data_IF_027397339713
#
_entry.id   IF_027397339713
#
_cell.length_a   1.000
_cell.length_b   1.000
_cell.length_c   1.000
_cell.angle_alpha   90.00
_cell.angle_beta   90.00
_cell.angle_gamma   90.00
#
_symmetry.space_group_name_H-M   'P 1'
#
loop_
_entity.id
_entity.type
_entity.pdbx_description
1 polymer ?
#
# COMPACT_ATOMS: atom_id res chain seq x y z
N UNK A 1 28.45 -27.34 21.16
CA UNK A 1 29.28 -26.25 20.68
C UNK A 1 29.67 -26.32 19.17
N UNK A 2 29.70 -27.84 18.45
CA UNK A 2 29.61 -27.49 16.44
C UNK A 2 28.31 -27.04 16.26
N UNK A 3 27.27 -27.03 16.35
CA UNK A 3 25.96 -26.58 16.17
C UNK A 3 26.34 -25.02 16.37
N UNK A 4 26.54 -24.59 17.68
CA UNK A 4 26.69 -23.02 17.80
C UNK A 4 27.96 -22.15 16.99
N UNK A 5 28.86 -22.73 16.90
CA UNK A 5 30.07 -22.32 16.14
C UNK A 5 29.64 -22.48 14.44
N UNK A 6 28.61 -23.27 13.90
CA UNK A 6 28.31 -23.21 12.62
C UNK A 6 27.19 -22.47 12.37
N UNK A 7 26.08 -21.83 13.44
CA UNK A 7 25.40 -20.84 13.30
C UNK A 7 26.05 -19.41 13.31
N UNK A 8 27.25 -19.25 14.15
CA UNK A 8 27.93 -18.23 14.22
C UNK A 8 28.82 -17.48 12.77
N UNK A 9 29.19 -18.93 12.69
CA UNK A 9 30.10 -18.88 10.88
C UNK A 9 29.03 -18.04 9.92
N UNK A 10 27.84 -19.43 10.08
CA UNK A 10 27.07 -18.71 9.22
C UNK A 10 26.45 -17.42 8.95
N UNK A 11 26.17 -16.69 10.42
CA UNK A 11 25.86 -15.44 10.31
C UNK A 11 26.82 -14.64 10.36
N UNK A 12 27.92 -15.01 10.12
CA UNK A 12 29.30 -13.91 10.28
C UNK A 12 29.52 -14.18 8.65
N UNK A 13 28.87 -14.85 7.93
CA UNK A 13 28.96 -15.09 6.41
C UNK A 13 28.26 -14.22 5.54
N UNK A 14 26.98 -14.26 6.40
CA UNK A 14 25.85 -13.66 5.98
C UNK A 14 26.07 -12.26 6.34
N UNK A 15 26.68 -11.72 7.14
CA UNK A 15 27.01 -10.47 7.83
C UNK A 15 27.91 -9.62 6.61
N UNK A 16 28.54 -10.36 5.39
CA UNK A 16 28.97 -9.62 4.62
C UNK A 16 28.95 -9.88 2.76
N UNK A 17 27.73 -10.33 3.03
CA UNK A 17 26.63 -10.05 1.70
C UNK A 17 25.88 -9.05 2.14
N UNK A 18 26.12 -7.99 0.93
CA UNK A 18 25.50 -6.53 0.61
C UNK A 18 24.28 -6.69 0.09
N UNK A 19 23.23 -6.03 0.52
CA UNK A 19 22.17 -6.04 0.88
C UNK A 19 21.41 -5.72 -0.96
N UNK A 20 20.68 -6.66 -1.36
CA UNK A 20 20.66 -6.34 -3.27
C UNK A 20 19.85 -4.68 -3.08
N UNK A 21 20.09 -3.92 -3.50
CA UNK A 21 20.80 -2.58 -3.78
C UNK A 21 18.70 -1.98 -3.73
N UNK A 22 17.91 -3.10 -4.29
CA UNK A 22 16.21 -2.35 -4.42
C UNK A 22 15.37 -3.30 -3.14
N UNK A 23 15.95 -4.35 -2.73
CA UNK A 23 15.14 -4.98 -1.91
C UNK A 23 15.96 -4.66 -0.45
N UNK A 24 14.70 -3.70 0.29
CA UNK A 24 14.53 -3.47 1.28
C UNK A 24 13.81 -4.84 2.62
N UNK A 25 13.72 -4.96 3.45
CA UNK A 25 12.96 -5.94 4.34
C UNK A 25 11.52 -5.67 4.00
N UNK A 26 11.07 -4.69 3.12
CA UNK A 26 9.88 -4.26 3.25
C UNK A 26 8.66 -4.54 2.62
N UNK A 27 9.90 -5.00 1.11
CA UNK A 27 9.07 -6.31 0.03
C UNK A 27 8.78 -7.38 0.61
N UNK A 28 7.51 -7.55 0.60
CA UNK A 28 6.42 -8.78 0.90
C UNK A 28 7.53 -10.57 0.53
N UNK A 29 7.37 -11.12 1.57
CA UNK A 29 8.35 -12.63 0.70
C UNK A 29 7.81 -13.16 -0.36
N UNK A 30 6.89 -13.04 -0.80
CA UNK A 30 5.97 -13.26 -1.86
C UNK A 30 6.46 -12.98 -3.11
N UNK A 31 7.07 -11.20 -3.57
CA UNK A 31 7.49 -10.69 -4.09
C UNK A 31 9.24 -11.22 -4.42
N UNK A 32 9.42 -11.38 -3.20
CA UNK A 32 11.06 -11.70 -3.35
C UNK A 32 11.52 -13.06 -3.68
N UNK A 33 10.46 -14.04 -3.29
CA UNK A 33 10.44 -14.99 -3.65
C UNK A 33 9.56 -15.23 -5.39
N UNK A 34 9.11 -14.65 -5.50
CA UNK A 34 9.00 -14.19 -7.41
C UNK A 34 10.04 -13.80 -7.90
N UNK A 35 11.00 -12.88 -7.77
CA UNK A 35 11.68 -12.56 -8.28
C UNK A 35 13.12 -13.35 -8.31
N UNK A 36 13.43 -14.07 -6.57
CA UNK A 36 14.48 -14.94 -7.01
C UNK A 36 14.22 -16.63 -7.52
N UNK A 37 12.52 -16.80 -7.76
CA UNK A 37 12.27 -17.90 -8.46
C UNK A 37 12.72 -17.53 -10.37
N UNK A 38 12.40 -16.34 -10.76
CA UNK A 38 12.52 -15.86 -11.83
C UNK A 38 14.06 -15.86 -12.70
N UNK A 39 15.14 -15.60 -11.27
CA UNK A 39 16.37 -15.45 -11.70
C UNK A 39 17.11 -16.61 -11.94
N UNK A 40 16.33 -17.61 -10.89
CA UNK A 40 16.51 -19.16 -10.68
C UNK A 40 16.38 -19.58 -11.57
N UNK A 41 14.91 -19.92 -12.79
CA UNK A 41 15.15 -20.37 -13.64
C UNK A 41 15.22 -19.90 -14.44
N UNK A 42 16.17 -18.64 -15.05
CA UNK A 42 16.36 -18.11 -15.95
C UNK A 42 17.98 -19.13 -16.52
N UNK A 43 18.85 -19.42 -15.32
CA UNK A 43 19.70 -20.25 -15.29
C UNK A 43 19.30 -21.71 -15.64
N UNK A 44 18.46 -22.19 -14.46
CA UNK A 44 17.93 -23.66 -14.93
C UNK A 44 17.25 -24.22 -15.97
N UNK A 45 17.07 -23.08 -17.22
CA UNK A 45 16.11 -23.59 -18.10
C UNK A 45 17.00 -23.31 -19.48
N UNK A 46 18.25 -22.51 -19.07
CA UNK A 46 19.33 -22.10 -19.59
C UNK A 46 20.46 -23.71 -20.06
N UNK A 47 20.82 -23.56 -18.91
CA UNK A 47 21.65 -24.91 -18.60
C UNK A 47 21.03 -26.72 -17.79
N UNK A 48 20.98 -27.58 -18.72
CA UNK A 48 20.25 -29.12 -18.08
C UNK A 48 20.88 -29.16 -16.61
N UNK A 49 22.29 -28.94 -16.49
CA UNK A 49 22.55 -28.64 -14.57
C UNK A 49 23.23 -27.25 -14.51
N UNK A 50 22.87 -26.74 -13.33
CA UNK A 50 23.50 -25.60 -12.81
C UNK A 50 24.90 -26.36 -12.10
N UNK A 51 25.90 -25.81 -12.64
CA UNK A 51 27.22 -25.79 -12.29
C UNK A 51 27.40 -25.14 -10.56
N UNK A 52 28.79 -25.09 -10.11
CA UNK A 52 29.01 -24.73 -8.68
C UNK A 52 29.38 -23.54 -8.36
N UNK A 53 29.29 -22.69 -9.19
CA UNK A 53 29.85 -21.50 -9.38
C UNK A 53 28.02 -20.40 -9.54
N UNK A 54 26.92 -20.97 -10.43
CA UNK A 54 25.77 -21.03 -10.39
C UNK A 54 24.91 -20.83 -9.73
N UNK A 55 25.18 -22.09 -8.75
CA UNK A 55 24.54 -22.31 -7.71
C UNK A 55 24.58 -21.23 -6.34
N UNK A 56 26.20 -20.93 -6.14
CA UNK A 56 26.56 -20.24 -5.72
C UNK A 56 26.48 -18.72 -5.82
N UNK A 57 26.25 -18.49 -6.83
CA UNK A 57 25.51 -17.05 -6.99
C UNK A 57 24.32 -16.69 -6.85
N UNK A 58 23.38 -17.55 -7.20
CA UNK A 58 22.42 -18.12 -6.56
C UNK A 58 21.73 -18.04 -5.62
N UNK A 59 22.88 -18.42 -4.37
CA UNK A 59 22.48 -18.59 -2.59
C UNK A 59 23.03 -17.13 -2.34
N UNK A 60 24.15 -16.25 -2.79
CA UNK A 60 24.33 -15.31 -2.69
C UNK A 60 22.91 -14.23 -3.19
N UNK A 61 22.33 -14.48 -4.45
CA UNK A 61 21.06 -13.34 -4.55
C UNK A 61 20.07 -13.82 -3.51
N UNK A 62 19.75 -14.91 -3.34
CA UNK A 62 19.04 -15.04 -2.42
C UNK A 62 19.02 -14.43 -0.79
N UNK A 63 19.79 -14.47 -0.81
CA UNK A 63 20.60 -14.17 0.41
C UNK A 63 20.54 -12.58 0.76
N UNK A 64 21.02 -11.66 -0.76
CA UNK A 64 21.08 -10.63 -0.59
C UNK A 64 19.54 -9.70 -0.68
N UNK A 65 18.34 -11.02 -1.24
CA UNK A 65 16.88 -10.65 -1.08
C UNK A 65 16.49 -11.23 0.04
N UNK A 66 16.82 -11.41 1.47
CA UNK A 66 16.85 -11.67 2.63
C UNK A 66 16.34 -12.83 2.85
N UNK A 67 15.78 -14.30 1.51
CA UNK A 67 15.87 -15.51 2.10
C UNK A 67 16.08 -16.11 2.89
N UNK A 68 15.47 -16.94 3.83
CA UNK A 68 16.28 -17.81 4.25
C UNK A 68 16.67 -19.06 3.46
N UNK A 69 17.40 -19.60 4.18
CA UNK A 69 18.26 -20.95 3.43
C UNK A 69 16.99 -22.25 3.23
N UNK A 70 16.05 -22.58 4.25
CA UNK A 70 15.25 -23.15 3.52
C UNK A 70 13.76 -22.60 2.10
N UNK A 71 13.88 -21.10 2.49
CA UNK A 71 13.37 -20.55 1.30
C UNK A 71 14.12 -20.68 -0.40
N UNK A 72 15.58 -20.58 0.05
CA UNK A 72 15.88 -20.37 -1.08
C UNK A 72 16.00 -22.12 -1.65
N UNK A 73 16.11 -23.00 -1.21
CA UNK A 73 16.02 -24.59 -1.24
C UNK A 73 14.72 -25.18 -1.91
N UNK A 74 13.57 -24.67 -1.12
CA UNK A 74 12.39 -24.64 -1.86
C UNK A 74 12.07 -24.20 -3.21
N UNK A 75 12.64 -22.56 -3.11
CA UNK A 75 12.13 -21.97 -4.18
C UNK A 75 12.77 -23.17 -5.81
N UNK A 76 14.59 -23.25 -5.52
CA UNK A 76 15.10 -23.87 -6.12
C UNK A 76 14.84 -25.80 -6.62
N UNK A 77 14.24 -26.01 -5.35
CA UNK A 77 13.22 -27.00 -5.85
C UNK A 77 12.56 -27.38 -6.81
N UNK A 78 11.58 -26.11 -6.24
CA UNK A 78 10.47 -25.90 -7.41
C UNK A 78 10.83 -25.24 -9.03
N UNK A 79 11.57 -24.62 -8.90
CA UNK A 79 11.98 -24.24 -10.31
C UNK A 79 12.74 -25.12 -10.76
N UNK A 80 13.87 -26.42 -10.64
CA UNK A 80 14.14 -27.71 -10.88
C UNK A 80 12.90 -28.43 -11.33
N UNK A 81 12.12 -28.53 -10.52
CA UNK A 81 10.84 -29.32 -10.62
C UNK A 81 9.68 -28.81 -12.10
N UNK A 82 10.33 -28.10 -12.43
CA UNK A 82 9.22 -27.59 -13.97
C UNK A 82 9.34 -28.32 -14.58
N UNK A 83 8.56 -28.95 -15.21
CA UNK A 83 8.23 -29.61 -17.07
C UNK A 83 8.99 -29.07 -18.35
N UNK A 84 9.82 -29.67 -19.14
CA UNK A 84 10.55 -29.05 -19.87
C UNK A 84 9.27 -28.13 -20.61
N UNK A 85 8.20 -28.39 -20.72
CA UNK A 85 6.69 -28.51 -21.67
C UNK A 85 6.22 -27.20 -20.64
N UNK A 86 6.41 -27.08 -19.65
CA UNK A 86 5.91 -26.07 -18.41
C UNK A 86 7.01 -24.80 -18.51
N UNK A 87 8.23 -24.39 -18.41
CA UNK A 87 8.64 -23.78 -18.34
C UNK A 87 8.79 -22.56 -18.51
N UNK A 88 7.71 -22.56 -19.56
CA UNK A 88 7.26 -20.46 -20.06
C UNK A 88 5.91 -20.18 -19.37
N UNK A 89 5.14 -21.27 -19.01
CA UNK A 89 4.06 -21.03 -18.38
C UNK A 89 4.48 -20.57 -17.07
N UNK A 90 5.36 -21.23 -16.22
CA UNK A 90 6.07 -20.50 -15.14
C UNK A 90 6.23 -19.65 -14.58
N UNK A 91 7.54 -18.86 -15.88
CA UNK A 91 8.04 -17.59 -16.03
C UNK A 91 6.96 -17.01 -15.85
N UNK A 92 5.90 -16.55 -17.04
CA UNK A 92 4.70 -16.43 -16.84
C UNK A 92 4.04 -16.33 -15.65
N UNK A 93 3.67 -16.84 -15.04
CA UNK A 93 3.46 -16.77 -13.55
C UNK A 93 3.92 -15.90 -12.89
N UNK A 94 5.23 -16.59 -12.59
CA UNK A 94 6.17 -15.83 -11.73
C UNK A 94 6.47 -13.96 -12.28
N UNK A 95 6.11 -13.86 -13.16
CA UNK A 95 6.67 -12.76 -13.74
C UNK A 95 5.26 -11.47 -13.70
N UNK A 96 4.08 -12.29 -13.68
CA UNK A 96 3.06 -11.64 -13.38
C UNK A 96 2.71 -10.81 -12.15
N UNK A 97 3.89 -11.66 -10.97
CA UNK A 97 3.89 -11.11 -9.99
C UNK A 97 4.76 -10.24 -9.27
N UNK A 98 5.24 -9.46 -10.74
CA UNK A 98 5.67 -8.16 -10.31
C UNK A 98 5.03 -7.30 -11.52
N UNK A 99 4.71 -6.29 -10.59
CA UNK A 99 3.81 -5.42 -11.02
C UNK A 99 4.64 -4.08 -11.31
N UNK A 100 6.05 -3.72 -10.88
CA UNK A 100 6.85 -2.33 -11.27
C UNK A 100 7.45 -2.34 -12.76
N UNK A 101 7.70 -1.94 -13.46
CA UNK A 101 8.60 -2.43 -14.29
C UNK A 101 10.53 -1.88 -13.77
N UNK A 102 10.76 -1.23 -12.81
CA UNK A 102 11.90 -0.85 -12.21
C UNK A 102 12.10 -2.87 -11.61
N UNK A 103 11.43 -3.73 -11.30
CA UNK A 103 11.66 -4.67 -10.49
C UNK A 103 11.93 -5.48 -11.98
N UNK A 104 11.23 -5.20 -12.77
CA UNK A 104 11.35 -5.87 -13.98
C UNK A 104 12.79 -6.01 -14.38
N UNK A 105 12.92 -4.28 -14.57
CA UNK A 105 15.04 -4.29 -15.19
C UNK A 105 15.54 -4.89 -14.59
N UNK A 106 15.33 -4.68 -13.19
CA UNK A 106 16.80 -5.24 -12.21
C UNK A 106 16.39 -6.62 -11.89
N UNK A 107 15.21 -7.54 -12.40
CA UNK A 107 15.57 -8.67 -12.43
C UNK A 107 16.10 -9.03 -13.84
N UNK A 108 15.74 -8.64 -14.95
CA UNK A 108 16.87 -8.79 -16.19
C UNK A 108 18.07 -8.32 -16.16
N UNK A 109 18.60 -7.33 -15.41
CA UNK A 109 20.06 -6.83 -15.00
C UNK A 109 20.80 -7.95 -14.64
N UNK A 110 19.60 -8.23 -13.15
CA UNK A 110 20.53 -9.32 -12.32
C UNK A 110 20.32 -10.62 -13.13
N UNK A 111 19.40 -11.12 -14.31
CA UNK A 111 19.67 -12.81 -15.23
C UNK A 111 20.70 -12.52 -16.07
N UNK A 112 21.42 -11.29 -16.95
CA UNK A 112 22.30 -11.24 -17.59
C UNK A 112 23.72 -11.33 -16.66
N UNK A 113 23.68 -10.67 -15.82
CA UNK A 113 24.71 -10.63 -14.71
C UNK A 113 25.19 -12.40 -14.35
N UNK A 114 24.33 -13.01 -13.98
CA UNK A 114 24.41 -14.43 -13.68
C UNK A 114 24.82 -15.33 -14.85
N UNK A 115 24.03 -14.82 -15.94
CA UNK A 115 24.23 -15.54 -17.55
C UNK A 115 25.68 -15.25 -18.35
N UNK A 116 26.26 -13.76 -17.95
CA UNK A 116 27.24 -13.19 -18.49
C UNK A 116 28.83 -13.99 -17.80
N UNK A 117 28.82 -15.38 -17.88
CA UNK A 117 29.98 -16.16 -17.41
C UNK A 117 31.33 -15.13 -18.28
N UNK A 118 32.10 -15.30 -17.73
CA UNK A 118 33.54 -14.00 -17.91
C UNK A 118 33.48 -13.25 -19.00
N UNK A 119 32.21 -12.37 -18.70
CA UNK A 119 31.59 -10.97 -19.33
C UNK A 119 30.99 -10.94 -21.14
N UNK A 120 30.77 -12.36 -21.34
CA UNK A 120 30.26 -12.48 -22.72
C UNK A 120 29.00 -13.56 -22.68
N UNK A 121 27.95 -12.82 -23.14
CA UNK A 121 26.79 -14.33 -23.58
C UNK A 121 27.23 -15.01 -24.62
N UNK A 122 26.48 -15.76 -24.37
CA UNK A 122 25.78 -16.92 -25.69
C UNK A 122 24.72 -16.33 -26.61
N UNK A 123 24.88 -17.03 -27.70
CA UNK A 123 23.36 -16.44 -28.28
C UNK A 123 22.08 -17.16 -27.64
N UNK A 124 22.34 -18.30 -27.17
CA UNK A 124 21.22 -18.78 -26.60
C UNK A 124 20.65 -17.85 -24.94
N UNK A 125 21.88 -17.55 -24.64
CA UNK A 125 21.66 -16.87 -23.09
C UNK A 125 20.68 -15.64 -23.56
N UNK A 126 21.98 -14.61 -25.08
CA UNK A 126 21.10 -13.71 -25.74
C UNK A 126 19.32 -14.23 -25.83
N UNK A 127 18.95 -14.91 -26.98
CA UNK A 127 17.82 -14.86 -26.83
C UNK A 127 16.95 -15.01 -25.81
N UNK A 128 17.56 -15.92 -24.44
CA UNK A 128 16.61 -16.06 -23.16
C UNK A 128 16.06 -14.27 -22.91
N UNK A 129 17.34 -13.71 -22.88
CA UNK A 129 17.03 -12.64 -22.13
C UNK A 129 16.25 -11.45 -22.99
N UNK A 130 16.25 -11.98 -24.08
CA UNK A 130 14.80 -11.09 -25.06
C UNK A 130 13.52 -11.34 -24.57
N UNK A 131 13.78 -12.82 -24.95
CA UNK A 131 12.48 -13.56 -24.71
C UNK A 131 11.65 -13.21 -23.14
N UNK A 132 12.45 -12.91 -22.06
CA UNK A 132 12.14 -12.82 -20.61
C UNK A 132 11.94 -11.38 -20.93
N UNK A 133 12.18 -10.27 -21.16
CA UNK A 133 12.04 -9.20 -21.32
C UNK A 133 10.64 -9.20 -22.17
N UNK A 134 10.18 -9.46 -23.05
CA UNK A 134 9.33 -9.75 -23.88
C UNK A 134 8.18 -10.03 -22.93
N UNK A 135 8.28 -11.44 -21.99
CA UNK A 135 7.34 -11.94 -20.97
C UNK A 135 6.60 -11.09 -20.00
N UNK A 136 8.12 -10.17 -19.80
CA UNK A 136 7.91 -9.46 -18.82
C UNK A 136 7.00 -7.81 -18.73
N UNK A 137 7.48 -7.44 -19.98
CA UNK A 137 6.58 -5.91 -20.32
C UNK A 137 5.98 -6.15 -21.72
N UNK A 138 5.30 -7.60 -21.80
CA UNK A 138 4.05 -7.77 -23.17
C UNK A 138 4.29 -6.94 -24.41
N UNK A 139 5.76 -6.78 -24.66
CA UNK A 139 5.96 -6.32 -26.02
C UNK A 139 7.82 -6.25 -25.94
N UNK A 140 8.08 -6.48 -27.10
CA UNK A 140 9.14 -6.39 -27.72
C UNK A 140 10.09 -5.24 -26.79
N UNK A 141 11.19 -5.41 -26.27
CA UNK A 141 12.01 -4.46 -25.43
C UNK A 141 13.44 -4.58 -25.53
N UNK A 142 14.28 -3.82 -26.09
CA UNK A 142 15.77 -4.02 -26.73
C UNK A 142 16.72 -3.68 -25.41
N UNK A 143 16.50 -4.57 -24.18
CA UNK A 143 17.41 -4.44 -23.32
C UNK A 143 18.84 -4.28 -22.96
N UNK A 144 19.29 -4.61 -24.01
CA UNK A 144 20.68 -4.33 -24.06
C UNK A 144 20.96 -3.35 -25.16
N UNK A 145 20.11 -2.50 -25.88
CA UNK A 145 20.57 -0.80 -26.17
C UNK A 145 20.00 0.10 -24.76
N UNK A 146 19.24 -0.43 -23.67
CA UNK A 146 19.02 0.34 -22.31
C UNK A 146 20.39 -0.08 -21.69
N UNK A 147 21.01 -0.80 -21.60
CA UNK A 147 22.04 -0.99 -21.23
C UNK A 147 23.72 -0.18 -21.42
N UNK A 148 23.32 -0.06 -23.40
CA UNK A 148 24.59 0.39 -23.79
C UNK A 148 23.93 1.72 -23.62
N UNK A 149 22.65 2.50 -23.32
CA UNK A 149 22.71 3.75 -22.75
C UNK A 149 22.76 4.21 -21.43
N UNK A 150 23.41 3.31 -20.58
CA UNK A 150 23.67 3.51 -19.18
C UNK A 150 22.86 2.71 -18.21
N UNK A 151 22.00 2.44 -18.64
CA UNK A 151 20.63 1.64 -17.77
C UNK A 151 21.95 1.07 -16.33
N UNK A 152 21.65 1.34 -15.44
CA UNK A 152 22.16 0.53 -14.23
C UNK A 152 21.22 0.71 -12.91
N UNK A 153 20.71 -0.16 -12.13
CA UNK A 153 20.03 -0.67 -10.98
C UNK A 153 20.05 0.83 -10.73
N UNK A 154 20.58 1.52 -10.35
CA UNK A 154 20.86 2.71 -9.91
C UNK A 154 19.59 3.88 -9.95
N UNK A 155 19.80 3.76 -11.61
CA UNK A 155 19.29 4.71 -12.79
C UNK A 155 17.76 3.92 -13.28
N UNK A 156 17.11 3.10 -12.95
CA UNK A 156 16.48 2.21 -13.69
C UNK A 156 14.94 3.03 -13.71
N UNK A 157 14.58 3.68 -12.90
CA UNK A 157 13.29 4.66 -12.56
C UNK A 157 13.49 5.54 -13.63
N UNK A 158 14.50 6.25 -14.26
CA UNK A 158 14.52 7.51 -14.38
C UNK A 158 14.40 6.97 -16.60
N UNK A 159 14.07 5.37 -16.63
CA UNK A 159 14.23 5.09 -18.33
C UNK A 159 12.54 4.90 -18.47
N UNK A 160 12.40 5.59 -19.30
CA UNK A 160 10.49 5.50 -18.93
C UNK A 160 10.88 4.37 -20.86
N UNK A 161 9.44 3.56 -21.05
CA UNK A 161 9.16 2.69 -22.47
C UNK A 161 9.27 3.91 -23.75
N UNK A 162 9.27 5.02 -23.57
CA UNK A 162 9.15 6.29 -24.37
C UNK A 162 10.89 5.88 -25.43
N UNK A 163 11.37 6.30 -24.03
CA UNK A 163 13.00 6.65 -24.34
C UNK A 163 13.55 5.74 -25.60
N UNK A 164 12.93 4.40 -26.07
CA UNK A 164 13.74 3.36 -26.82
C UNK A 164 13.40 3.95 -28.14
N UNK A 165 11.83 4.37 -27.89
CA UNK A 165 11.46 4.57 -29.90
C UNK A 165 11.39 5.58 -30.76
N UNK A 166 12.35 6.65 -29.37
CA UNK A 166 12.74 7.84 -30.45
C UNK A 166 14.10 8.19 -30.74
N UNK A 167 15.02 7.00 -31.44
CA UNK A 167 16.34 7.25 -31.56
C UNK A 167 16.31 6.72 -33.10
N UNK A 168 15.71 6.82 -34.13
CA UNK A 168 15.54 6.69 -35.52
C UNK A 168 15.35 7.71 -36.18
N UNK A 169 15.88 9.19 -36.37
CA UNK A 169 16.61 10.20 -37.45
C UNK A 169 16.76 11.53 -36.38
N UNK A 170 17.98 11.46 -36.38
CA UNK A 170 18.75 13.03 -36.63
C UNK A 170 19.98 13.01 -37.45
N UNK A 171 20.02 13.74 -38.45
CA UNK A 171 21.33 13.80 -39.28
C UNK A 171 22.36 14.71 -38.27
N UNK A 172 23.73 14.49 -38.63
CA UNK A 172 24.69 15.43 -38.23
C UNK A 172 24.72 16.83 -38.92
N UNK A 173 24.51 17.69 -37.27
CA UNK A 173 24.31 19.11 -37.82
C UNK A 173 26.00 19.81 -38.50
N UNK A 174 26.26 20.79 -39.32
CA UNK A 174 26.73 21.16 -39.74
C UNK A 174 27.60 22.26 -38.91
N UNK A 175 28.99 22.19 -38.55
CA UNK A 175 30.07 22.96 -37.64
C UNK A 175 30.18 24.62 -38.49
N UNK A 176 29.15 25.46 -37.71
CA UNK A 176 29.36 27.08 -37.80
C UNK A 176 28.26 27.90 -36.69
N UNK A 177 28.21 27.76 -36.07
CA UNK A 177 27.86 28.48 -34.45
C UNK A 177 28.50 28.58 -33.79
N UNK A 178 29.25 29.37 -33.70
CA UNK A 178 29.77 29.50 -32.30
C UNK A 178 29.55 30.03 -31.03
N UNK A 179 28.41 30.34 -30.72
CA UNK A 179 27.89 30.10 -29.65
C UNK A 179 27.83 29.18 -28.93
N UNK A 180 28.84 29.24 -27.96
CA UNK A 180 29.01 27.89 -26.92
C UNK A 180 28.21 26.94 -26.59
N UNK A 181 27.85 26.38 -27.27
CA UNK A 181 26.93 25.19 -27.14
C UNK A 181 26.44 24.64 -25.59
N UNK A 182 25.56 25.18 -25.11
CA UNK A 182 25.28 25.06 -23.72
C UNK A 182 25.70 23.67 -23.51
N UNK A 183 26.41 23.04 -21.88
CA UNK A 183 26.58 21.75 -21.78
C UNK A 183 25.05 20.67 -21.42
N UNK A 184 25.04 19.89 -22.56
CA UNK A 184 24.29 19.20 -22.59
C UNK A 184 23.12 18.97 -21.12
N UNK A 185 23.78 18.72 -19.95
CA UNK A 185 23.19 18.84 -18.67
C UNK A 185 22.24 19.70 -18.28
N UNK A 186 23.22 20.81 -18.68
CA UNK A 186 22.00 21.98 -18.32
C UNK A 186 20.40 21.62 -19.01
N UNK A 187 20.36 21.44 -20.75
CA UNK A 187 19.08 21.23 -21.34
C UNK A 187 18.62 20.48 -20.89
N UNK A 188 18.66 19.29 -20.67
CA UNK A 188 17.88 18.26 -19.66
C UNK A 188 17.92 18.52 -18.05
N UNK A 189 18.00 19.74 -17.38
CA UNK A 189 18.35 19.82 -16.44
C UNK A 189 16.79 20.73 -16.66
N UNK A 190 17.24 21.87 -17.34
CA UNK A 190 15.39 22.69 -18.32
C UNK A 190 14.28 21.86 -18.68
N UNK A 191 14.35 20.55 -19.24
CA UNK A 191 13.28 19.42 -19.37
C UNK A 191 12.47 19.54 -18.35
N UNK A 192 13.69 18.47 -17.85
CA UNK A 192 12.98 17.93 -16.46
C UNK A 192 12.23 19.08 -15.43
N UNK A 193 12.94 20.20 -15.10
CA UNK A 193 12.06 21.36 -14.80
C UNK A 193 10.73 21.56 -15.00
N UNK A 194 10.90 21.38 -16.02
CA UNK A 194 9.17 21.80 -16.98
C UNK A 194 8.71 20.64 -16.95
N UNK A 195 8.92 19.08 -17.14
CA UNK A 195 7.80 18.33 -16.82
C UNK A 195 7.72 18.28 -15.09
N UNK A 196 8.35 18.54 -14.40
CA UNK A 196 8.05 18.51 -12.47
C UNK A 196 7.02 19.61 -12.41
N UNK A 197 7.25 21.14 -13.33
CA UNK A 197 6.41 22.21 -12.66
C UNK A 197 4.84 21.74 -13.84
N UNK A 198 4.90 21.03 -15.30
CA UNK A 198 3.72 20.82 -15.87
C UNK A 198 3.17 19.30 -14.70
N UNK A 199 3.41 18.72 -14.25
CA UNK A 199 2.77 17.71 -13.38
C UNK A 199 2.24 18.04 -12.58
N UNK A 200 2.91 19.34 -11.41
CA UNK A 200 2.43 19.97 -10.30
C UNK A 200 1.04 20.91 -10.57
N UNK A 201 1.64 21.77 -11.69
CA UNK A 201 0.40 22.35 -12.55
C UNK A 201 -1.14 21.75 -12.95
N UNK A 202 -0.57 20.63 -13.48
CA UNK A 202 -2.21 19.67 -13.86
C UNK A 202 -2.80 19.04 -12.67
N UNK A 203 -1.90 18.96 -11.54
CA UNK A 203 -2.83 18.05 -10.67
C UNK A 203 -3.30 19.79 -9.70
N UNK A 204 -2.77 20.90 -9.97
CA UNK A 204 -3.37 22.02 -9.43
C UNK A 204 -4.71 22.43 -10.06
N UNK A 205 -4.62 22.21 -11.56
CA UNK A 205 -6.26 22.54 -12.25
C UNK A 205 -6.95 21.35 -11.94
N UNK A 206 -6.70 20.10 -11.61
CA UNK A 206 -7.38 18.87 -11.22
C UNK A 206 -8.21 18.51 -9.84
N UNK A 207 -6.99 18.80 -8.46
CA UNK A 207 -7.40 19.22 -7.26
C UNK A 207 -7.43 19.95 -6.61
N UNK A 208 -8.70 20.75 -6.01
CA UNK A 208 -9.01 21.91 -5.65
C UNK A 208 -8.52 21.93 -4.51
N UNK A 209 -8.36 20.59 -3.70
CA UNK A 209 -8.23 20.97 -1.98
C UNK A 209 -6.69 21.13 -2.19
N UNK A 210 -5.67 20.43 -3.34
CA UNK A 210 -4.55 20.98 -3.13
C UNK A 210 -3.93 22.51 -3.93
N UNK A 211 -4.75 22.85 -4.89
CA UNK A 211 -4.84 24.10 -5.17
C UNK A 211 -5.30 25.02 -4.00
N UNK A 212 -6.35 24.76 -3.38
CA UNK A 212 -5.85 25.95 -2.08
C UNK A 212 -4.93 25.53 -1.07
N UNK A 213 -4.75 24.29 -0.81
CA UNK A 213 -3.42 24.50 -0.08
C UNK A 213 -2.25 25.24 -0.33
N UNK A 214 -1.79 25.31 -1.68
CA UNK A 214 -0.86 25.53 -2.33
C UNK A 214 -1.33 27.44 -2.31
N UNK A 215 -2.20 27.55 -2.54
CA UNK A 215 -2.50 29.18 -2.99
C UNK A 215 -2.63 29.92 -1.60
N UNK A 216 -2.53 29.12 -0.23
CA UNK A 216 -2.99 29.52 1.15
C UNK A 216 -1.24 29.40 1.70
N UNK A 217 -0.55 28.17 1.18
CA UNK A 217 1.05 28.41 2.18
C UNK A 217 1.96 28.87 0.75
N UNK A 218 1.43 29.45 0.15
CA UNK A 218 2.78 30.19 -1.21
C UNK A 218 1.38 31.11 -1.88
N UNK A 219 0.82 32.05 -1.21
CA UNK A 219 0.52 33.03 -1.76
C UNK A 219 0.63 34.34 -2.63
N UNK A 220 2.25 34.12 -2.87
CA UNK A 220 3.54 35.13 -3.48
C UNK A 220 3.00 34.27 -5.07
N UNK A 221 3.48 32.92 -5.15
CA UNK A 221 3.49 31.72 -5.87
C UNK A 221 2.23 31.61 -6.93
N UNK A 222 1.15 31.64 -6.01
CA UNK A 222 -0.40 31.00 -6.23
C UNK A 222 -1.29 31.15 -8.09
N UNK A 223 -0.80 32.55 -7.68
CA UNK A 223 -1.19 33.28 -9.36
C UNK A 223 -0.22 32.97 -10.48
N UNK A 224 0.82 32.77 -10.40
CA UNK A 224 2.08 32.68 -11.76
C UNK A 224 1.99 31.12 -11.79
N UNK A 225 1.48 29.65 -10.92
CA UNK A 225 1.69 28.43 -10.78
C UNK A 225 0.61 28.24 -12.17
N UNK A 226 -0.70 28.79 -11.85
CA UNK A 226 -1.96 28.79 -12.21
C UNK A 226 -1.51 29.22 -14.02
N UNK A 227 -0.96 30.53 -14.11
CA UNK A 227 -0.38 30.79 -14.98
C UNK A 227 0.32 29.78 -16.39
N UNK A 228 0.88 28.52 -15.76
CA UNK A 228 1.91 27.79 -16.19
C UNK A 228 3.57 28.25 -16.07
N UNK A 229 4.42 27.05 -16.79
CA UNK A 229 5.45 26.94 -16.51
C UNK A 229 6.65 28.33 -16.76
N UNK A 230 6.24 28.83 -18.05
CA UNK A 230 6.73 29.94 -18.48
C UNK A 230 6.83 31.05 -17.20
N UNK A 231 5.53 31.17 -16.50
CA UNK A 231 5.30 32.20 -15.78
C UNK A 231 5.74 32.07 -14.12
N UNK A 232 5.65 30.62 -13.70
CA UNK A 232 6.51 30.68 -12.78
C UNK A 232 8.21 30.56 -13.35
N UNK A 233 8.89 30.35 -14.54
CA UNK A 233 10.14 30.28 -14.75
C UNK A 233 10.47 32.19 -14.62
N UNK A 234 9.84 32.78 -15.44
CA UNK A 234 9.83 34.25 -15.44
C UNK A 234 9.77 34.76 -14.04
N UNK A 235 8.75 34.33 -13.20
CA UNK A 235 8.90 35.36 -11.95
C UNK A 235 10.01 34.62 -10.76
N UNK A 236 10.73 33.28 -11.39
CA UNK A 236 11.40 33.21 -9.92
C UNK A 236 13.00 33.85 -10.29
N UNK A 237 13.01 34.39 -12.32
CA UNK A 237 13.82 34.75 -12.71
C UNK A 237 14.30 36.20 -12.13
N UNK A 238 12.75 36.95 -12.13
CA UNK A 238 12.39 38.12 -11.55
C UNK A 238 13.28 38.60 -10.31
N UNK A 239 12.38 37.59 -9.41
CA UNK A 239 12.78 37.59 -7.83
C UNK A 239 14.53 37.19 -7.38
N UNK A 240 14.98 36.69 -8.29
CA UNK A 240 16.74 36.10 -8.30
C UNK A 240 17.01 37.44 -8.65
N UNK A 241 17.03 38.35 -9.81
CA UNK A 241 17.78 39.31 -9.83
C UNK A 241 17.25 40.19 -9.36
N UNK A 242 16.44 40.91 -8.47
CA UNK A 242 16.11 41.50 -7.81
C UNK A 242 16.32 41.60 -6.49
N UNK A 243 16.81 40.59 -5.86
CA UNK A 243 17.03 40.00 -4.51
C UNK A 243 19.12 39.75 -4.44
N UNK A 244 19.88 39.66 -5.85
CA UNK A 244 20.97 39.77 -5.83
C UNK A 244 21.88 40.24 -7.04
N UNK A 245 20.57 41.34 -7.73
CA UNK A 245 21.74 41.91 -8.45
C UNK A 245 21.91 40.58 -10.08
N UNK A 246 21.59 39.90 -10.44
CA UNK A 246 21.89 38.64 -11.07
C UNK A 246 21.12 38.86 -12.63
N UNK A 247 22.22 38.84 -13.87
CA UNK A 247 21.59 39.90 -15.46
C UNK A 247 22.29 38.61 -15.84
N UNK A 248 21.62 37.49 -17.08
CA UNK A 248 21.65 35.74 -16.97
C UNK A 248 22.69 36.09 -18.54
N UNK A 249 23.69 37.63 -18.50
CA UNK A 249 24.39 37.33 -19.77
C UNK A 249 25.95 37.91 -18.98
N UNK A 250 25.97 37.63 -17.58
CA UNK A 250 27.40 37.50 -16.93
C UNK A 250 27.89 36.24 -17.03
N UNK A 251 29.57 36.25 -17.20
CA UNK A 251 29.54 35.15 -17.31
C UNK A 251 30.22 34.88 -15.33
N UNK A 252 30.23 33.70 -15.11
CA UNK A 252 30.38 33.43 -13.76
C UNK A 252 31.83 33.41 -13.77
N UNK A 253 32.03 33.32 -12.41
CA UNK A 253 33.28 33.59 -11.81
C UNK A 253 33.41 32.24 -11.00
N UNK A 254 34.31 31.16 -11.73
CA UNK A 254 34.11 29.53 -10.95
C UNK A 254 34.57 29.66 -9.44
N UNK A 255 35.36 30.69 -8.74
CA UNK A 255 35.89 30.64 -7.56
C UNK A 255 34.91 31.43 -6.75
N UNK A 256 33.82 31.93 -6.85
CA UNK A 256 32.57 32.76 -5.93
C UNK A 256 31.82 31.83 -5.85
N UNK A 257 31.75 30.70 -7.07
CA UNK A 257 31.08 29.69 -6.66
C UNK A 257 30.55 28.31 -6.12
N UNK A 258 31.78 28.44 -5.62
CA UNK A 258 32.33 26.84 -4.37
C UNK A 258 31.60 27.19 -2.95
N UNK A 259 31.39 27.79 -2.40
CA UNK A 259 30.86 28.02 -0.91
C UNK A 259 29.41 28.22 -0.75
N UNK A 260 29.01 29.42 -2.05
CA UNK A 260 27.91 29.61 -1.78
C UNK A 260 26.56 28.69 -2.59
N UNK A 261 27.48 28.40 -3.73
CA UNK A 261 26.45 27.20 -4.64
C UNK A 261 26.38 25.94 -3.56
N UNK A 262 27.16 25.81 -2.41
CA UNK A 262 26.84 24.44 -1.44
C UNK A 262 25.63 24.21 -0.96
N UNK A 263 25.17 25.91 -0.30
CA UNK A 263 24.16 26.25 0.07
C UNK A 263 23.08 26.06 -1.04
N UNK A 264 23.02 26.29 -2.04
CA UNK A 264 21.67 26.56 -3.00
C UNK A 264 21.66 25.62 -3.92
N UNK A 265 22.59 24.59 -3.94
CA UNK A 265 22.31 23.17 -4.68
C UNK A 265 21.76 22.18 -3.92
N UNK A 266 20.75 21.29 -4.05
CA UNK A 266 20.18 20.07 -3.05
C UNK A 266 21.37 19.20 -3.44
N UNK A 267 21.14 18.13 -2.35
CA UNK A 267 22.25 17.23 -2.41
C UNK A 267 22.68 15.71 -3.96
N UNK A 268 20.90 16.25 -5.21
CA UNK A 268 21.33 15.68 -6.00
C UNK A 268 21.64 16.18 -7.50
N UNK A 269 22.21 16.96 -7.61
CA UNK A 269 22.96 17.51 -8.65
C UNK A 269 24.87 17.27 -8.32
N UNK A 270 25.24 16.08 -9.52
CA UNK A 270 26.90 16.27 -9.10
C UNK A 270 27.47 16.44 -9.02
N UNK A 271 28.76 17.41 -8.28
CA UNK A 271 29.52 18.35 -8.32
C UNK A 271 30.56 18.58 -9.77
N UNK A 272 30.94 17.12 -10.63
CA UNK A 272 31.03 17.23 -11.53
C UNK A 272 30.49 17.98 -12.52
N UNK A 273 29.12 17.91 -12.64
CA UNK A 273 28.03 18.81 -13.32
C UNK A 273 27.94 20.42 -13.27
N UNK A 274 28.05 20.25 -11.16
CA UNK A 274 28.01 22.21 -11.15
C UNK A 274 29.59 22.64 -12.51
N UNK A 275 30.41 22.14 -12.12
CA UNK A 275 31.63 22.58 -12.64
C UNK A 275 32.11 22.46 -13.91
N UNK A 276 30.63 22.42 -14.60
CA UNK A 276 30.17 23.24 -15.83
C UNK A 276 29.79 24.01 -16.13
N UNK A 277 29.01 24.43 -15.47
CA UNK A 277 28.44 25.80 -15.30
C UNK A 277 29.60 26.90 -15.89
N UNK A 278 28.96 27.44 -17.31
CA UNK A 278 29.68 28.79 -18.03
C UNK A 278 28.87 30.09 -17.59
N UNK A 279 27.44 29.83 -17.55
CA UNK A 279 26.62 31.10 -17.40
C UNK A 279 25.83 31.44 -16.40
N UNK A 280 25.40 32.22 -15.90
CA UNK A 280 24.33 32.82 -14.62
C UNK A 280 22.68 31.08 -15.71
N UNK A 281 22.71 31.71 -17.13
CA UNK A 281 21.55 30.74 -16.65
C UNK A 281 21.47 28.98 -16.95
N UNK A 282 22.62 28.77 -16.68
CA UNK A 282 23.29 27.91 -16.25
C UNK A 282 22.69 27.43 -14.34
N UNK A 283 23.17 28.28 -13.60
CA UNK A 283 23.25 28.93 -12.12
C UNK A 283 21.82 28.94 -12.04
N UNK A 284 21.23 29.54 -12.96
CA UNK A 284 19.66 29.57 -12.48
C UNK A 284 19.03 28.19 -12.58
N UNK A 285 19.02 27.20 -13.86
CA UNK A 285 18.03 26.09 -14.03
C UNK A 285 18.76 24.80 -13.19
N UNK A 286 20.02 25.09 -12.53
CA UNK A 286 19.82 24.63 -10.96
C UNK A 286 19.30 24.95 -9.89
N UNK A 287 19.74 26.29 -10.19
CA UNK A 287 18.49 26.60 -8.31
C UNK A 287 16.53 26.42 -8.79
N UNK A 288 16.69 27.09 -9.98
CA UNK A 288 15.31 26.50 -10.33
C UNK A 288 14.68 24.86 -10.26
N UNK A 289 15.66 24.10 -10.63
CA UNK A 289 15.27 22.88 -10.48
C UNK A 289 15.36 22.68 -8.27
N UNK A 290 15.99 23.10 -7.96
CA UNK A 290 15.39 23.13 -6.14
C UNK A 290 14.30 23.88 -6.36
N UNK A 291 14.03 24.39 -6.66
CA UNK A 291 12.27 25.32 -6.70
C UNK A 291 11.28 24.60 -7.32
N UNK A 292 11.71 23.67 -8.59
CA UNK A 292 10.08 22.75 -8.62
C UNK A 292 10.40 21.45 -7.69
N UNK A 293 11.62 21.11 -7.36
CA UNK A 293 11.27 19.80 -6.31
C UNK A 293 10.91 19.94 -5.16
N UNK A 294 10.72 21.75 -4.62
CA UNK A 294 9.97 21.54 -3.43
C UNK A 294 8.18 21.53 -3.88
N UNK A 295 8.05 21.78 -5.05
CA UNK A 295 6.81 21.93 -5.28
C UNK A 295 6.12 20.00 -5.56
N UNK A 296 7.15 19.27 -6.03
CA UNK A 296 7.45 17.96 -6.06
C UNK A 296 6.69 17.33 -4.74
N UNK A 297 7.48 17.57 -3.91
CA UNK A 297 7.24 17.35 -2.43
C UNK A 297 6.19 17.91 -1.75
N UNK A 298 5.83 19.05 -1.92
CA UNK A 298 4.04 19.49 -1.51
C UNK A 298 3.52 18.80 -2.02
N UNK A 299 3.50 17.97 -3.89
CA UNK A 299 2.51 17.43 -4.09
C UNK A 299 2.39 15.80 -3.74
N UNK A 300 2.86 15.24 -3.53
CA UNK A 300 3.76 13.93 -2.73
C UNK A 300 3.03 14.07 -1.60
N UNK A 301 3.18 15.29 -0.50
CA UNK A 301 2.70 15.09 0.86
C UNK A 301 1.55 15.21 0.42
N UNK A 302 1.04 15.88 -0.35
CA UNK A 302 -0.58 16.07 -0.33
C UNK A 302 -1.29 14.68 -1.19
N UNK A 303 -0.80 14.16 -1.94
CA UNK A 303 -1.28 12.53 -2.42
C UNK A 303 -1.51 11.70 -0.90
N UNK A 304 0.03 11.62 -0.30
CA UNK A 304 0.03 10.71 1.20
C UNK A 304 -0.99 11.41 2.04
N UNK A 305 -1.36 12.30 2.28
CA UNK A 305 -2.41 12.61 3.31
C UNK A 305 -3.69 12.48 2.70
N UNK A 306 -3.73 12.64 1.35
CA UNK A 306 -5.23 12.30 0.60
C UNK A 306 -5.29 10.67 1.00
N UNK A 307 -4.43 10.01 0.55
CA UNK A 307 -4.43 8.35 0.38
C UNK A 307 -4.42 7.98 2.23
N UNK A 308 -4.18 8.73 3.43
CA UNK A 308 -4.35 8.23 4.61
C UNK A 308 -5.70 8.52 5.25
N UNK A 309 -5.98 9.48 4.94
CA UNK A 309 -7.65 10.17 5.00
C UNK A 309 -8.79 9.19 4.30
N UNK A 310 -8.56 8.75 3.14
CA UNK A 310 -9.50 7.90 2.68
C UNK A 310 -9.41 6.24 3.31
N UNK A 311 -7.58 5.82 3.72
CA UNK A 311 -7.55 4.46 4.91
C UNK A 311 -8.76 4.59 5.66
N UNK A 312 -8.70 5.84 6.46
CA UNK A 312 -9.33 5.99 7.76
C UNK A 312 -10.85 6.10 7.66
N UNK A 313 -11.06 6.26 6.21
CA UNK A 313 -12.62 6.60 5.87
C UNK A 313 -13.07 5.34 6.24
N UNK A 314 -12.28 4.23 5.07
CA UNK A 314 -12.99 2.86 4.93
C UNK A 314 -12.50 1.98 6.10
N UNK A 315 -11.75 2.22 6.98
CA UNK A 315 -11.50 1.86 7.86
C UNK A 315 -12.76 2.12 9.33
N UNK A 316 -13.13 2.87 9.10
CA UNK A 316 -14.47 3.42 9.91
C UNK A 316 -15.57 2.63 9.45
N UNK A 317 -15.78 2.60 8.07
CA UNK A 317 -17.26 2.03 7.00
C UNK A 317 -16.85 0.64 7.39
N UNK A 318 -15.83 -0.31 7.10
CA UNK A 318 -15.87 -1.79 7.28
C UNK A 318 -15.89 -2.13 9.18
N UNK A 319 -15.38 -0.55 10.33
CA UNK A 319 -16.16 -1.09 11.63
C UNK A 319 -17.39 -0.92 11.83
N UNK A 320 -18.09 0.18 11.11
CA UNK A 320 -19.53 0.26 11.05
C UNK A 320 -20.74 -1.22 10.50
N UNK A 321 -19.99 -1.46 8.94
CA UNK A 321 -20.32 -2.74 8.20
C UNK A 321 -20.71 -4.44 9.11
N UNK A 322 -19.11 -4.20 10.01
CA UNK A 322 -19.08 -5.17 10.75
C UNK A 322 -19.80 -5.08 12.30
N UNK A 323 -19.94 -3.76 12.92
CA UNK A 323 -21.08 -3.85 14.02
C UNK A 323 -22.16 -4.27 13.48
N UNK A 324 -22.85 -3.86 12.27
CA UNK A 324 -24.28 -4.05 11.99
C UNK A 324 -24.18 -5.33 11.38
N UNK A 325 -23.22 -6.10 11.06
CA UNK A 325 -23.34 -7.38 10.73
C UNK A 325 -23.03 -8.24 11.75
N UNK A 326 -22.52 -8.12 13.12
CA UNK A 326 -22.92 -8.79 14.30
C UNK A 326 -23.81 -8.55 14.91
N UNK A 327 -24.74 -7.50 14.57
CA UNK A 327 -26.07 -7.63 14.85
C UNK A 327 -27.24 -8.06 14.09
N UNK A 328 -26.78 -8.02 13.21
CA UNK A 328 -27.46 -9.15 12.20
C UNK A 328 -27.85 -10.50 12.53
N UNK A 329 -26.62 -10.56 12.99
CA UNK A 329 -25.86 -12.69 13.38
C UNK A 329 -26.56 -12.51 14.52
N UNK A 330 -26.96 -11.94 15.65
CA UNK A 330 -27.25 -11.55 16.97
C UNK A 330 -29.11 -12.06 16.56
N UNK A 331 -28.97 -10.89 15.84
CA UNK A 331 -30.97 -10.76 15.78
C UNK A 331 -31.62 -12.12 14.59
N UNK A 332 -30.77 -12.68 14.01
CA UNK A 332 -31.19 -14.03 13.47
C UNK A 332 -31.02 -15.52 14.54
N UNK A 333 -30.86 -15.15 15.56
CA UNK A 333 -31.07 -16.19 16.88
C UNK A 333 -32.59 -15.88 16.84
N UNK A 334 -33.05 -15.17 16.89
CA UNK A 334 -34.94 -14.52 16.97
C UNK A 334 -35.98 -14.68 15.86
N UNK A 335 -35.17 -14.69 14.44
CA UNK A 335 -36.21 -14.52 13.34
C UNK A 335 -37.23 -15.28 13.07
N UNK A 336 -37.48 -16.84 13.79
CA UNK A 336 -38.55 -17.34 14.02
C UNK A 336 -39.77 -17.14 14.55
N UNK A 337 -39.33 -16.18 15.80
CA UNK A 337 -40.19 -16.07 16.26
C UNK A 337 -41.93 -15.77 15.96
N UNK A 338 -42.76 -16.04 15.87
CA UNK A 338 -44.09 -15.58 15.56
C UNK A 338 -45.20 -15.16 16.81
N UNK A 339 -45.24 -14.43 17.57
CA UNK A 339 -46.02 -14.22 18.65
C UNK A 339 -46.74 -13.15 18.76
N UNK A 340 -47.71 -12.58 18.69
CA UNK A 340 -47.95 -11.31 18.97
C UNK A 340 -47.49 -10.34 20.16
N UNK A 341 -47.05 -10.97 21.52
CA UNK A 341 -46.48 -10.74 22.45
C UNK A 341 -45.08 -10.47 22.43
N UNK A 342 -44.46 -10.90 21.00
CA UNK A 342 -42.69 -10.92 21.28
C UNK A 342 -42.65 -9.64 19.86
N UNK A 343 -41.45 -8.53 20.27
CA UNK A 343 -41.20 -7.67 18.91
C UNK A 343 -39.51 -8.06 19.09
N UNK A 344 -39.31 -7.91 18.05
CA UNK A 344 -37.48 -7.93 17.72
C UNK A 344 -37.15 -7.29 16.78
N UNK A 345 -36.30 -6.36 17.36
CA UNK A 345 -35.59 -5.13 16.57
C UNK A 345 -35.43 -5.44 15.32
N UNK A 346 -35.61 -4.12 14.33
CA UNK A 346 -36.21 -2.76 14.63
C UNK A 346 -37.57 -2.38 14.78
N UNK A 347 -38.35 -3.65 15.13
CA UNK A 347 -39.75 -3.25 15.07
C UNK A 347 -40.35 -3.68 16.26
N UNK A 348 -39.51 -3.22 17.30
CA UNK A 348 -40.50 -2.61 18.43
C UNK A 348 -40.96 -1.71 18.85
N UNK A 349 -42.27 -1.56 19.34
CA UNK A 349 -42.71 -0.09 19.13
C UNK A 349 -42.50 0.73 20.58
N UNK A 350 -42.17 1.70 20.19
CA UNK A 350 -41.20 2.87 20.79
C UNK A 350 -41.96 2.82 22.25
N UNK A 351 -43.46 3.26 22.37
CA UNK A 351 -44.00 3.25 23.37
C UNK A 351 -43.69 1.92 24.64
N UNK A 352 -43.71 0.57 23.84
CA UNK A 352 -43.15 -0.77 24.78
C UNK A 352 -42.22 -1.06 25.02
N UNK A 353 -41.06 -0.19 24.16
CA UNK A 353 -39.86 -0.01 25.17
C UNK A 353 -39.33 0.66 25.68
N UNK A 354 -39.90 1.83 25.87
CA UNK A 354 -39.97 2.94 26.56
C UNK A 354 -40.72 2.83 27.86
N UNK A 355 -41.71 1.96 28.12
CA UNK A 355 -42.34 1.55 29.28
C UNK A 355 -40.87 0.46 29.87
N UNK A 356 -40.87 -0.32 29.16
CA UNK A 356 -39.70 -1.82 29.71
C UNK A 356 -39.06 -1.55 30.51
N UNK A 357 -37.95 -0.22 29.40
CA UNK A 357 -36.91 0.69 30.03
C UNK A 357 -36.89 1.19 31.30
N UNK A 358 -37.98 1.71 31.45
CA UNK A 358 -38.24 2.78 32.69
C UNK A 358 -39.18 1.58 33.83
N UNK A 359 -39.45 0.85 33.53
CA UNK A 359 -40.17 0.11 34.57
C UNK A 359 -39.46 -0.96 35.61
N UNK A 360 -38.61 -1.91 34.42
CA UNK A 360 -37.17 -2.68 34.69
C UNK A 360 -35.62 -2.72 34.14
N UNK A 361 -35.69 -2.07 33.22
CA UNK A 361 -34.33 -1.90 32.79
C UNK A 361 -33.56 -0.60 32.52
N UNK A 362 -33.54 0.36 33.67
CA UNK A 362 -33.42 1.49 33.50
C UNK A 362 -31.70 2.07 33.28
N UNK A 363 -31.19 0.71 33.29
CA UNK A 363 -29.68 1.16 32.40
C UNK A 363 -29.66 0.39 31.19
N UNK A 364 -30.35 0.19 30.30
CA UNK A 364 -30.33 -0.49 29.24
C UNK A 364 -30.30 0.61 27.98
N UNK A 365 -29.53 0.88 27.20
CA UNK A 365 -29.87 1.42 25.74
C UNK A 365 -30.60 1.11 24.98
N UNK A 366 -31.57 1.89 24.64
CA UNK A 366 -32.91 1.48 23.61
C UNK A 366 -32.02 0.59 22.61
N UNK A 367 -31.28 1.31 21.95
CA UNK A 367 -30.42 0.30 20.74
C UNK A 367 -29.84 -1.26 20.82
N UNK A 368 -29.38 -1.32 22.19
CA UNK A 368 -29.18 -2.50 22.44
C UNK A 368 -30.13 -3.28 22.63
N UNK A 369 -31.45 -2.89 22.83
CA UNK A 369 -32.26 -3.83 22.62
C UNK A 369 -32.55 -5.16 21.24
N UNK A 370 -32.59 -6.19 21.53
CA UNK A 370 -32.70 -7.23 20.26
C UNK A 370 -34.27 -7.76 20.59
N UNK A 371 -34.57 -8.25 21.81
CA UNK A 371 -35.62 -8.32 21.70
C UNK A 371 -36.86 -7.99 22.83
N UNK A 372 -38.16 -7.54 23.13
CA UNK A 372 -38.85 -7.48 23.94
C UNK A 372 -40.15 -8.52 24.02
N UNK A 373 -40.10 -9.32 25.20
CA UNK A 373 -41.70 -9.77 25.47
C UNK A 373 -42.75 -8.79 26.08
N UNK A 374 -43.71 -8.70 26.06
CA UNK A 374 -44.88 -8.21 26.48
C UNK A 374 -45.75 -8.68 27.87
N UNK A 375 -45.74 -9.42 28.35
CA UNK A 375 -46.32 -10.40 29.40
C UNK A 375 -47.67 -9.55 30.37
N UNK A 376 -47.90 -8.23 29.68
CA UNK A 376 -49.42 -7.46 30.32
C UNK A 376 -50.41 -7.86 29.81
N UNK A 377 -51.04 -7.76 30.32
CA UNK A 377 -52.48 -8.39 30.28
C UNK A 377 -53.28 -7.11 29.64
N UNK A 378 -52.76 -5.69 29.56
CA UNK A 378 -53.30 -4.80 28.30
C UNK A 378 -52.34 -4.43 27.18
N UNK A 379 -51.20 -4.96 27.09
CA UNK A 379 -50.00 -4.44 26.02
C UNK A 379 -49.29 -3.55 26.75
N UNK A 380 -49.09 -3.30 28.06
CA UNK A 380 -48.35 -1.82 28.17
C UNK A 380 -46.84 -1.92 28.61
N UNK A 381 -46.12 -3.55 28.38
CA UNK A 381 -44.98 -3.87 28.09
C UNK A 381 -43.82 -3.45 29.38
N UNK A 382 -44.80 -3.31 30.37
CA UNK A 382 -44.29 -2.86 32.43
C UNK A 382 -44.49 -4.07 32.89
N UNK A 383 -44.37 -5.60 32.78
CA UNK A 383 -44.21 -6.73 32.61
C UNK A 383 -43.98 -7.63 31.58
N UNK A 384 -43.01 -8.36 31.59
CA UNK A 384 -42.26 -9.36 30.70
C UNK A 384 -40.81 -9.47 31.01
N UNK A 385 -40.37 -9.10 30.03
CA UNK A 385 -38.64 -9.26 29.59
C UNK A 385 -38.29 -8.78 28.48
N UNK A 386 -36.76 -8.28 28.40
CA UNK A 386 -36.22 -7.35 27.31
C UNK A 386 -34.80 -7.97 27.29
N UNK A 387 -34.22 -8.73 26.35
CA UNK A 387 -32.80 -9.42 25.74
C UNK A 387 -32.03 -8.20 24.75
N UNK A 388 -30.78 -7.68 25.89
CA UNK A 388 -30.03 -7.57 24.75
C UNK A 388 -29.00 -8.49 24.60
N UNK A 389 -27.43 -8.32 23.80
CA UNK A 389 -26.54 -9.33 23.68
C UNK A 389 -26.03 -9.81 24.51
N UNK A 390 -26.04 -9.30 25.70
CA UNK A 390 -25.08 -10.05 26.63
C UNK A 390 -26.37 -10.07 28.40
N UNK A 391 -27.69 -9.90 27.96
CA UNK A 391 -28.02 -9.35 29.33
C UNK A 391 -29.95 -10.04 28.92
N UNK A 392 -30.18 -10.43 30.12
CA UNK A 392 -32.17 -10.36 30.02
C UNK A 392 -32.38 -9.88 31.28
N UNK A 393 -33.28 -8.80 31.02
CA UNK A 393 -34.16 -8.34 31.71
C UNK A 393 -35.39 -8.24 31.84
N UNK A 394 -35.93 -8.86 32.92
CA UNK A 394 -37.22 -9.78 33.44
C UNK A 394 -38.14 -8.70 34.45
N UNK A 395 -39.38 -8.65 34.55
CA UNK A 395 -40.02 -8.06 35.65
C UNK A 395 -41.60 -8.68 35.70
N UNK A 396 -42.25 -9.45 36.47
CA UNK A 396 -43.20 -9.86 37.22
C UNK A 396 -43.85 -9.13 37.73
N UNK A 397 -45.11 -9.42 37.92
CA UNK A 397 -46.26 -8.81 38.81
C UNK A 397 -45.81 -9.07 39.96
N UNK A 398 -45.99 -7.67 40.55
CA UNK A 398 -45.63 -8.26 42.49
C UNK A 398 -43.99 -8.49 42.72
N UNK A 399 -42.94 -8.69 41.82
CA UNK A 399 -41.85 -9.27 42.17
C UNK A 399 -41.06 -7.84 41.55
N UNK A 400 -39.54 -7.78 41.91
CA UNK A 400 -38.38 -6.85 41.96
C UNK A 400 -37.96 -7.09 40.34
N UNK A 401 -37.65 -6.43 39.85
CA UNK A 401 -37.25 -6.65 38.70
C UNK A 401 -35.92 -7.14 38.17
N UNK A 402 -35.75 -8.40 37.29
CA UNK A 402 -34.49 -9.47 37.72
C UNK A 402 -33.69 -8.64 36.28
N UNK A 403 -32.18 -8.40 36.49
CA UNK A 403 -31.69 -8.23 35.32
C UNK A 403 -29.94 -9.35 35.92
N UNK A 404 -30.14 -10.43 34.90
CA UNK A 404 -29.17 -11.63 34.53
C UNK A 404 -28.30 -11.44 33.81
N UNK A 405 -27.15 -11.48 33.89
CA UNK A 405 -25.86 -11.37 32.26
C UNK A 405 -26.09 -12.93 32.11
N UNK A 406 -25.55 -12.84 30.72
CA UNK A 406 -24.94 -13.82 30.31
C UNK A 406 -23.62 -13.92 29.25
N UNK A 407 -22.78 -14.68 29.52
CA UNK A 407 -21.45 -14.83 29.21
C UNK A 407 -20.94 -16.50 27.63
N UNK A 408 -20.05 -16.87 27.18
CA UNK A 408 -20.07 -17.29 26.40
C UNK A 408 -20.07 -19.38 27.07
N UNK A 409 -19.60 -19.00 28.04
CA UNK A 409 -19.93 -20.42 29.04
C UNK A 409 -21.43 -20.39 29.75
N UNK A 410 -21.76 -19.47 29.63
CA UNK A 410 -23.60 -19.43 30.55
C UNK A 410 -24.59 -20.45 30.01
N UNK A 411 -24.53 -21.23 30.47
CA UNK A 411 -26.14 -22.15 30.46
C UNK A 411 -27.51 -22.03 30.67
N UNK A 412 -28.09 -21.85 29.64
CA UNK A 412 -29.49 -21.66 28.77
C UNK A 412 -30.66 -22.71 29.11
N UNK A 413 -31.46 -22.65 30.56
CA UNK A 413 -32.31 -23.76 30.13
C UNK A 413 -33.60 -23.19 30.25
N UNK A 414 -34.61 -24.19 29.68
CA UNK A 414 -36.05 -23.46 29.91
C UNK A 414 -36.98 -24.60 30.81
N UNK A 415 -38.30 -24.22 31.04
CA UNK A 415 -39.50 -25.69 31.64
C UNK A 415 -40.63 -25.25 31.82
N UNK A 416 -41.56 -25.52 31.05
CA UNK A 416 -42.49 -24.74 31.54
C UNK A 416 -42.74 -23.34 30.27
N UNK A 417 -43.49 -22.44 31.70
CA UNK A 417 -42.70 -21.10 31.44
C UNK A 417 -41.74 -19.92 31.75
N UNK A 418 -40.90 -20.85 32.34
CA UNK A 418 -39.50 -20.51 32.68
C UNK A 418 -38.51 -20.83 31.92
N UNK A 419 -37.48 -19.58 31.79
CA UNK A 419 -35.90 -19.19 31.38
C UNK A 419 -35.27 -19.45 32.64
N UNK A 420 -34.21 -19.85 32.53
CA UNK A 420 -33.16 -20.13 33.53
C UNK A 420 -31.85 -19.42 33.17
N UNK A 421 -31.04 -18.84 33.69
CA UNK A 421 -29.28 -18.86 33.41
C UNK A 421 -28.45 -19.21 34.48
N UNK A 422 -27.69 -19.85 34.07
CA UNK A 422 -26.43 -20.53 35.40
C UNK A 422 -27.25 -21.43 36.41
N UNK A 423 -28.79 -22.09 36.23
CA UNK A 423 -29.35 -22.39 37.02
C UNK A 423 -30.16 -21.81 38.31
N UNK A 424 -30.31 -20.00 37.65
CA UNK A 424 -31.18 -18.97 38.02
C UNK A 424 -32.53 -19.06 37.64
N UNK A 425 -33.73 -18.74 38.10
CA UNK A 425 -34.70 -18.64 37.06
C UNK A 425 -34.79 -17.15 37.01
N UNK A 426 -34.85 -16.58 35.46
CA UNK A 426 -34.31 -15.31 35.14
C UNK A 426 -35.98 -14.85 34.97
N UNK A 427 -36.62 -15.44 34.15
CA UNK A 427 -38.43 -14.99 34.18
C UNK A 427 -39.87 -16.12 34.01
N UNK A 428 -40.20 -15.92 34.15
CA UNK A 428 -41.83 -16.54 34.03
C UNK A 428 -42.61 -16.08 33.17
N UNK A 429 -43.16 -16.38 32.19
CA UNK A 429 -43.89 -15.76 31.16
C UNK A 429 -45.57 -16.39 30.99
N UNK A 430 -46.16 -15.58 31.51
CA UNK A 430 -47.46 -15.90 31.76
C UNK A 430 -48.58 -15.78 30.67
N UNK A 431 -48.33 -15.01 29.42
CA UNK A 431 -48.83 -15.31 28.22
C UNK A 431 -47.90 -15.83 27.40
N UNK A 432 -46.92 -16.15 27.65
CA UNK A 432 -46.06 -17.13 26.48
C UNK A 432 -46.45 -18.43 26.39
N UNK A 433 -46.54 -19.05 25.42
CA UNK A 433 -46.49 -20.41 24.88
C UNK A 433 -45.26 -21.68 24.93
N UNK A 434 -45.68 -22.56 25.24
CA UNK A 434 -44.38 -23.15 25.71
C UNK A 434 -43.30 -23.11 24.43
N UNK A 435 -43.58 -22.68 23.24
CA UNK A 435 -42.85 -22.93 21.95
C UNK A 435 -42.56 -21.70 22.06
N UNK A 436 -43.09 -20.78 21.92
CA UNK A 436 -42.29 -19.34 22.40
C UNK A 436 -40.87 -19.09 23.44
N UNK A 437 -41.59 -19.55 24.61
CA UNK A 437 -40.39 -20.13 25.91
C UNK A 437 -39.23 -20.51 25.45
N UNK A 438 -39.43 -22.19 24.42
CA UNK A 438 -38.11 -22.28 23.94
C UNK A 438 -37.58 -21.83 22.60
N UNK A 439 -38.09 -21.19 21.91
CA UNK A 439 -37.13 -20.30 21.51
C UNK A 439 -36.72 -19.39 21.84
N UNK A 440 -37.16 -18.33 22.24
CA UNK A 440 -36.89 -17.54 23.56
C UNK A 440 -34.85 -17.85 24.09
N UNK A 441 -35.26 -18.66 24.61
CA UNK A 441 -34.19 -19.56 25.19
C UNK A 441 -33.13 -20.10 24.34
N UNK A 442 -33.69 -20.84 23.29
CA UNK A 442 -32.50 -21.12 22.37
C UNK A 442 -31.82 -19.87 21.54
N UNK A 443 -32.78 -18.98 21.28
CA UNK A 443 -32.33 -17.46 20.77
C UNK A 443 -31.49 -16.78 21.71
N UNK A 444 -31.33 -17.10 23.19
CA UNK A 444 -30.51 -16.54 24.26
C UNK A 444 -29.29 -17.73 23.92
N UNK A 445 -29.87 -18.79 24.31
CA UNK A 445 -28.38 -19.94 24.05
C UNK A 445 -27.52 -19.50 22.74
N UNK A 446 -28.38 -18.81 21.53
CA UNK A 446 -27.55 -18.42 20.08
C UNK A 446 -26.61 -17.38 20.86
N UNK A 447 -27.16 -16.61 21.56
CA UNK A 447 -26.21 -15.09 21.55
C UNK A 447 -25.31 -15.40 22.72
N UNK A 448 -24.79 -16.53 23.01
CA UNK A 448 -23.76 -16.68 23.65
C UNK A 448 -22.49 -17.23 23.14
N UNK A 449 -22.89 -17.59 21.97
CA UNK A 449 -21.72 -17.70 20.75
C UNK A 449 -21.20 -16.43 20.54
N UNK A 450 -22.12 -15.16 20.65
CA UNK A 450 -21.61 -13.75 20.81
C UNK A 450 -20.73 -13.27 21.58
N UNK A 451 -20.93 -13.57 22.75
CA UNK A 451 -20.37 -12.99 24.15
C UNK A 451 -18.95 -13.04 24.24
N UNK A 452 -18.21 -12.76 24.53
CA UNK A 452 -16.70 -12.60 24.88
C UNK A 452 -16.56 -13.25 26.24
#
# INVERSE_FOLDING_TARGET
MASFMKKMKSAAEQAKVKDHPLFTREYGTEIRNAYFSGAAASLCFLDDELDAEEQHALALLGQALHLSADEISEVMKTVQGVGEDDKMEFLQEVFALMDSDYLKYALLTDIHTLCSKKGKLTEDETDFINTSAEILFGEEKNVFELWKKGLTLDNAENFSADDADNAGEDGIPAENDKNSERDPFFVKLEERNKTILTTVIDELKTDSEFCQSITTNLADWGPYLLEGYDAVRSKFFQDLTEKNGVTLDKPINPAVIQEDLKNLVRDDVPIEDLMKMKTMQDLFEVTFNNFANVFTDLLNEHKKDKTLKEIERLKQQLENDSAEMKRNARLACFAGIDDRHVFVAPNIPYDKLTNAISAYAPLVNPDDVLVLFDDTAFGGARDGMLITHDCVCSHEIFMDPVQRFFFKSSEIRYGGKKIYIDGEQVCSLSLASESVIKELAEGIAGLTAFTE
#
